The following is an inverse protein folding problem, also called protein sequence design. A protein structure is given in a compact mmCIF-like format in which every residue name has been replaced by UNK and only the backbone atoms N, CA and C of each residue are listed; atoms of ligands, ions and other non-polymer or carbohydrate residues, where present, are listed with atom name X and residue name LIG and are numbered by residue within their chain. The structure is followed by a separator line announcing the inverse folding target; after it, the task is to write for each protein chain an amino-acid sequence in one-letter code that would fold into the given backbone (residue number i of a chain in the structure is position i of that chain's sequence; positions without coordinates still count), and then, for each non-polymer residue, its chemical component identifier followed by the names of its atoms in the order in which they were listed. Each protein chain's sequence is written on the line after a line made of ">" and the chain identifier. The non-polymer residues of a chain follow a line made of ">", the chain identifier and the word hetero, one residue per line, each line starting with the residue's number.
data_IF_747047000846
#
_entry.id   IF_747047000846
#
_cell.length_a   1.000
_cell.length_b   1.000
_cell.length_c   1.000
_cell.angle_alpha   90.00
_cell.angle_beta   90.00
_cell.angle_gamma   90.00
#
_symmetry.space_group_name_H-M   'P 1'
#
loop_
_entity.id
_entity.type
_entity.pdbx_description
1 polymer ?
#
# COMPACT_ATOMS: atom_id res chain seq x y z
N UNK A 1 9.43 -14.76 -4.29
CA UNK A 1 9.40 -14.46 -6.10
C UNK A 1 7.68 -13.88 -5.98
N UNK A 2 6.66 -12.95 -6.71
CA UNK A 2 5.08 -13.15 -6.25
C UNK A 2 4.88 -13.93 -7.81
N UNK A 3 3.91 -14.62 -7.66
CA UNK A 3 3.09 -15.58 -8.20
C UNK A 3 1.76 -14.87 -8.79
N UNK A 4 1.89 -15.28 -10.13
CA UNK A 4 0.18 -14.55 -10.62
C UNK A 4 -0.91 -15.44 -10.07
N UNK A 5 -1.78 -15.36 -9.79
CA UNK A 5 -3.22 -16.00 -9.07
C UNK A 5 -3.17 -16.71 -7.85
N UNK A 6 -1.97 -16.55 -7.20
CA UNK A 6 -1.57 -16.62 -5.42
C UNK A 6 -2.16 -15.34 -4.70
N UNK A 7 -2.24 -16.05 -3.69
CA UNK A 7 -2.75 -14.80 -2.68
C UNK A 7 -1.76 -13.66 -2.65
N UNK A 8 -2.14 -12.16 -3.01
CA UNK A 8 -1.27 -11.49 -2.30
C UNK A 8 -0.73 -11.57 -0.78
N UNK A 9 0.66 -10.93 -0.45
CA UNK A 9 1.15 -10.97 0.09
C UNK A 9 0.81 -9.98 1.07
N UNK A 10 0.06 -10.13 2.36
CA UNK A 10 -0.21 -9.48 3.25
C UNK A 10 1.22 -8.12 3.89
N UNK A 11 1.25 -6.83 3.70
CA UNK A 11 2.03 -5.69 4.64
C UNK A 11 1.30 -5.03 5.11
N UNK A 12 1.85 -4.23 5.82
CA UNK A 12 1.34 -3.02 6.69
C UNK A 12 1.98 -2.00 6.07
N UNK A 13 2.00 -0.93 6.00
CA UNK A 13 2.83 0.24 6.05
C UNK A 13 2.10 1.95 6.51
N UNK A 14 3.21 2.76 7.03
CA UNK A 14 3.02 3.96 7.01
C UNK A 14 2.19 5.00 5.89
N UNK A 15 0.91 5.02 6.37
CA UNK A 15 0.03 5.95 5.20
C UNK A 15 0.47 7.24 5.08
N UNK A 16 -0.01 8.09 4.01
CA UNK A 16 0.91 9.47 3.89
C UNK A 16 -0.52 10.01 2.97
N UNK A 17 -1.44 10.77 3.21
CA UNK A 17 -2.06 12.38 2.52
C UNK A 17 -1.73 13.48 2.33
N UNK A 18 -1.88 14.61 1.64
CA UNK A 18 -1.93 15.35 1.42
C UNK A 18 -2.10 16.51 2.70
N UNK A 19 -2.53 15.57 3.89
CA UNK A 19 -2.74 16.39 4.98
C UNK A 19 -1.71 15.57 6.32
N UNK A 20 -0.61 15.21 6.07
CA UNK A 20 0.68 13.97 6.73
C UNK A 20 0.20 12.94 7.26
N UNK A 21 1.23 12.13 7.68
CA UNK A 21 1.20 11.10 8.18
C UNK A 21 -0.36 10.52 8.79
N UNK A 22 -0.79 9.05 8.23
CA UNK A 22 -1.89 8.49 9.05
C UNK A 22 -1.60 8.34 10.28
N UNK A 23 -2.42 8.55 11.01
CA UNK A 23 -2.46 7.99 12.84
C UNK A 23 -2.95 5.87 13.08
N UNK A 24 -2.93 5.58 11.80
CA UNK A 24 -3.07 4.36 11.64
C UNK A 24 -2.30 3.57 10.27
N UNK A 25 -1.85 2.26 10.87
CA UNK A 25 -1.15 2.01 9.61
C UNK A 25 -2.32 1.38 8.04
N UNK A 26 -1.36 1.36 7.28
CA UNK A 26 -2.14 1.14 5.89
C UNK A 26 -2.30 -0.67 5.56
N UNK A 27 -2.87 -1.46 6.15
CA UNK A 27 -3.00 -2.99 5.65
C UNK A 27 -3.49 -3.88 4.78
N UNK A 28 -3.29 -4.21 3.26
CA UNK A 28 -3.28 -4.70 2.29
C UNK A 28 -4.82 -5.33 2.73
N UNK A 29 -4.66 -6.39 3.43
CA UNK A 29 -5.83 -7.19 3.66
C UNK A 29 -7.43 -6.72 4.37
N UNK A 30 -7.29 -5.24 4.42
CA UNK A 30 -8.09 -4.41 4.63
C UNK A 30 -8.80 -4.14 3.39
N UNK A 31 -8.22 -4.40 2.48
CA UNK A 31 -9.13 -4.26 1.19
C UNK A 31 -10.03 -5.43 0.53
N UNK A 32 -9.78 -6.01 1.09
CA UNK A 32 -10.72 -7.47 0.51
C UNK A 32 -11.96 -7.38 0.23
N UNK A 33 -11.80 -7.96 -0.69
CA UNK A 33 -13.42 -7.41 -1.62
C UNK A 33 -13.23 -6.59 -2.42
N UNK A 34 -12.28 -5.83 -2.63
CA UNK A 34 -12.07 -4.94 -3.46
C UNK A 34 -11.07 -5.03 -4.56
N UNK A 35 -10.94 -4.48 -6.19
CA UNK A 35 -10.37 -4.71 -6.95
C UNK A 35 -9.00 -3.14 -6.38
N UNK A 36 -8.05 -3.63 -5.83
CA UNK A 36 -6.76 -2.98 -5.61
C UNK A 36 -5.38 -3.01 -6.57
N UNK A 37 -5.14 -1.82 -7.14
CA UNK A 37 -3.68 -1.37 -8.18
C UNK A 37 -2.72 -0.85 -6.96
N UNK A 38 -1.68 -1.77 -7.03
CA UNK A 38 -0.64 -1.18 -6.15
C UNK A 38 1.01 -0.78 -7.27
N UNK A 39 1.12 0.28 -6.89
CA UNK A 39 2.32 0.82 -7.54
C UNK A 39 3.50 1.33 -7.05
N UNK A 40 4.52 0.81 -7.49
CA UNK A 40 5.69 1.18 -6.28
C UNK A 40 6.66 2.30 -7.27
N UNK A 41 7.36 2.87 -6.69
CA UNK A 41 8.30 3.53 -7.10
C UNK A 41 9.07 3.99 -6.30
N UNK A 42 10.64 3.57 -7.20
CA UNK A 42 12.21 3.26 -6.34
C UNK A 42 12.64 5.05 -5.81
N UNK A 43 11.80 6.41 -5.88
CA UNK A 43 12.27 7.76 -5.74
C UNK A 43 10.98 8.16 -5.31
N UNK A 44 11.12 9.14 -3.94
CA UNK A 44 10.60 10.01 -3.95
C UNK A 44 10.55 11.42 -4.93
N UNK A 45 9.67 12.19 -5.25
CA UNK A 45 9.71 13.17 -5.94
C UNK A 45 9.45 13.98 -5.78
N UNK A 46 8.32 14.04 -4.53
CA UNK A 46 8.16 15.30 -3.65
C UNK A 46 8.12 15.40 -2.09
N UNK A 47 9.14 16.02 -1.42
CA UNK A 47 8.65 15.85 0.38
C UNK A 47 7.36 15.85 0.02
N UNK A 48 7.02 15.50 1.00
CA UNK A 48 5.58 15.53 1.41
C UNK A 48 5.88 16.30 2.85
#
# INVERSE_FOLDING_TARGET
>A
MIEVGAPAPDFSLPGATRHGVLGEEVRLSDYRGETVVLAFFFRVRTRG
#
